data_IF_358977042278
#
_entry.id   IF_358977042278
#
_cell.length_a   1.000
_cell.length_b   1.000
_cell.length_c   1.000
_cell.angle_alpha   90.00
_cell.angle_beta   90.00
_cell.angle_gamma   90.00
#
_symmetry.space_group_name_H-M   'P 1'
#
loop_
_entity.id
_entity.type
_entity.pdbx_description
1 polymer ?
#
# COMPACT_ATOMS: atom_id res chain seq x y z
N UNK A 1 4.91 17.97 -5.85
CA UNK A 1 4.32 16.51 -7.29
C UNK A 1 3.75 15.34 -6.97
N UNK A 2 2.86 14.83 -6.53
CA UNK A 2 1.89 13.73 -5.91
C UNK A 2 2.32 12.98 -7.08
N UNK A 3 2.96 12.11 -7.63
CA UNK A 3 3.12 10.95 -8.77
C UNK A 3 3.30 9.34 -8.15
N UNK A 4 2.40 8.95 -8.34
CA UNK A 4 2.15 7.48 -8.10
C UNK A 4 2.37 6.67 -9.39
N UNK A 5 2.97 5.50 -8.77
CA UNK A 5 2.60 4.49 -9.85
C UNK A 5 1.91 3.14 -9.26
N UNK A 6 0.60 2.71 -10.11
CA UNK A 6 0.61 1.49 -9.68
C UNK A 6 0.60 0.24 -11.31
N UNK A 7 0.46 -0.74 -10.77
CA UNK A 7 0.54 -2.12 -10.92
C UNK A 7 -0.45 -2.96 -10.71
N UNK A 8 -0.93 -4.18 -11.91
CA UNK A 8 -1.86 -5.10 -11.50
C UNK A 8 -1.22 -6.05 -11.41
N UNK A 9 0.01 -6.12 -12.21
CA UNK A 9 0.81 -7.73 -12.31
C UNK A 9 0.80 -8.42 -10.75
N UNK A 10 0.47 -9.72 -10.55
CA UNK A 10 0.08 -9.86 -9.74
C UNK A 10 -1.11 -9.77 -8.58
N UNK A 11 -1.41 -8.50 -9.13
CA UNK A 11 -3.15 -8.43 -8.38
C UNK A 11 -4.72 -8.50 -8.79
N UNK A 12 -4.50 -9.09 -10.10
CA UNK A 12 -5.56 -9.32 -10.67
C UNK A 12 -6.38 -10.49 -11.19
N UNK A 13 -7.27 -10.95 -10.17
CA UNK A 13 -7.80 -11.84 -10.30
C UNK A 13 -8.92 -11.93 -11.16
N UNK A 14 -9.54 -10.91 -11.79
CA UNK A 14 -10.95 -10.72 -12.99
C UNK A 14 -10.41 -11.78 -13.73
N UNK A 15 -11.37 -12.92 -13.90
CA UNK A 15 -11.10 -13.64 -14.94
C UNK A 15 -9.84 -14.57 -14.85
N UNK A 16 -9.34 -14.37 -13.88
CA UNK A 16 -7.53 -15.19 -13.54
C UNK A 16 -7.18 -15.96 -12.02
N UNK A 17 -7.88 -17.24 -12.23
CA UNK A 17 -7.79 -17.98 -11.07
C UNK A 17 -6.00 -18.52 -10.96
N UNK A 18 -5.07 -18.23 -11.71
CA UNK A 18 -3.64 -18.21 -11.43
C UNK A 18 -3.24 -17.35 -10.63
N UNK A 19 -3.67 -16.31 -10.52
CA UNK A 19 -3.21 -15.09 -9.52
C UNK A 19 -4.29 -15.50 -7.85
N UNK A 20 -2.49 -15.65 -7.21
CA UNK A 20 -2.93 -16.57 -5.84
C UNK A 20 -2.38 -15.39 -4.86
N UNK A 21 -2.60 -15.42 -3.54
CA UNK A 21 -2.26 -14.53 -2.50
C UNK A 21 -0.63 -14.78 -2.46
N UNK A 22 -0.20 -15.71 -2.96
CA UNK A 22 1.03 -16.21 -3.15
C UNK A 22 1.99 -15.58 -3.97
N UNK A 23 1.41 -15.45 -5.39
CA UNK A 23 1.50 -15.06 -6.47
C UNK A 23 1.84 -13.22 -6.30
N UNK A 24 0.70 -12.88 -5.46
CA UNK A 24 0.78 -11.46 -5.17
C UNK A 24 1.55 -11.16 -4.03
N UNK A 25 2.05 -12.37 -2.74
CA UNK A 25 3.62 -12.07 -2.16
C UNK A 25 4.76 -12.05 -2.82
N UNK A 26 4.92 -12.58 -3.48
CA UNK A 26 5.70 -12.70 -4.89
C UNK A 26 6.27 -11.60 -5.88
N UNK A 27 5.45 -10.76 -6.07
CA UNK A 27 5.12 -9.70 -6.81
C UNK A 27 5.69 -8.48 -6.30
N UNK A 28 5.02 -8.31 -4.47
CA UNK A 28 5.23 -7.37 -3.83
C UNK A 28 6.90 -7.56 -3.12
N UNK A 29 7.14 -8.75 -3.19
CA UNK A 29 8.57 -8.88 -2.62
C UNK A 29 9.57 -8.64 -3.86
N UNK A 30 9.31 -9.12 -5.12
CA UNK A 30 10.19 -8.84 -5.99
C UNK A 30 10.10 -7.24 -6.59
N UNK A 31 9.08 -6.93 -6.05
CA UNK A 31 9.39 -5.31 -6.39
C UNK A 31 9.86 -4.58 -5.66
N UNK A 32 10.12 -5.57 -4.25
CA UNK A 32 10.83 -4.47 -3.01
C UNK A 32 12.19 -4.76 -3.29
N UNK A 33 12.65 -5.91 -3.43
CA UNK A 33 14.07 -6.16 -3.71
C UNK A 33 14.92 -5.35 -4.85
N UNK A 34 13.94 -5.89 -5.66
CA UNK A 34 14.67 -4.24 -7.12
C UNK A 34 14.33 -3.02 -7.04
N UNK A 35 13.68 -2.23 -6.15
CA UNK A 35 13.88 -1.21 -5.80
C UNK A 35 14.68 -0.79 -4.61
N UNK A 36 14.88 -1.79 -3.50
CA UNK A 36 15.65 -1.03 -2.64
C UNK A 36 17.48 -1.78 -2.95
N UNK A 37 17.48 -2.76 -4.30
CA UNK A 37 19.24 -2.93 -4.42
C UNK A 37 19.27 -1.54 -5.64
N UNK A 38 18.05 -0.70 -6.22
CA UNK A 38 18.76 0.44 -7.13
C UNK A 38 19.36 1.61 -6.20
N UNK A 39 18.39 1.71 -4.58
CA UNK A 39 18.78 2.70 -3.59
C UNK A 39 19.93 2.34 -2.75
N UNK A 40 20.51 0.73 -3.05
CA UNK A 40 21.51 0.45 -2.21
C UNK A 40 22.87 1.02 -3.04
N UNK A 41 22.67 0.57 -4.10
CA UNK A 41 23.94 0.93 -5.32
C UNK A 41 24.10 2.63 -5.34
N UNK A 42 22.85 3.58 -5.46
CA UNK A 42 23.30 4.73 -5.33
C UNK A 42 23.28 5.48 -4.31
N UNK A 43 22.95 4.65 -3.30
CA UNK A 43 23.97 4.80 -1.83
C UNK A 43 25.56 4.89 -1.52
N UNK A 44 25.61 3.73 -2.17
CA UNK A 44 27.05 3.71 -2.27
C UNK A 44 27.54 4.15 -3.85
N UNK A 45 27.37 4.60 -4.97
CA UNK A 45 27.89 5.54 -5.48
C UNK A 45 28.01 6.74 -4.66
N UNK A 46 26.87 7.29 -4.26
CA UNK A 46 27.24 8.79 -3.22
C UNK A 46 27.98 9.05 -2.64
N UNK A 47 27.89 7.55 -1.56
CA UNK A 47 29.04 7.60 -0.39
C UNK A 47 30.27 7.93 -1.04
N UNK A 48 30.47 7.08 -2.33
CA UNK A 48 32.28 7.13 -2.53
C UNK A 48 32.36 8.61 -3.22
N UNK A 49 31.49 9.27 -3.87
CA UNK A 49 32.16 10.67 -4.25
C UNK A 49 31.97 11.73 -3.31
N UNK A 50 31.48 11.53 -1.81
CA UNK A 50 31.65 12.55 -1.12
C UNK A 50 32.39 12.30 0.08
N UNK A 51 33.63 12.41 -0.30
CA UNK A 51 34.74 12.21 0.09
C UNK A 51 35.10 13.48 1.24
N UNK A 52 34.11 13.95 1.70
CA UNK A 52 34.50 15.60 2.21
C UNK A 52 34.82 15.37 3.48
N UNK A 53 36.22 15.69 3.76
CA UNK A 53 36.57 15.80 5.31
C UNK A 53 36.11 17.01 6.03
N UNK A 54 35.18 17.07 7.29
CA UNK A 54 35.09 17.89 8.24
C UNK A 54 36.25 18.95 8.85
N UNK A 55 37.72 18.48 8.47
CA UNK A 55 39.08 19.51 8.60
C UNK A 55 39.20 20.23 8.00
N UNK A 56 38.52 20.24 6.53
CA UNK A 56 38.73 21.34 5.34
C UNK A 56 37.41 21.99 5.22
N UNK A 57 36.30 21.14 5.43
CA UNK A 57 34.84 21.63 5.57
C UNK A 57 33.88 21.51 6.62
N UNK A 58 34.69 22.04 8.20
CA UNK A 58 33.34 22.01 9.02
C UNK A 58 32.40 22.27 9.11
N UNK A 59 31.33 21.27 9.82
CA UNK A 59 29.78 21.30 9.65
C UNK A 59 29.58 22.34 10.83
N UNK A 60 28.52 22.78 10.80
CA UNK A 60 27.91 23.37 12.09
C UNK A 60 27.38 22.14 12.98
N UNK A 61 28.03 22.92 14.56
CA UNK A 61 27.86 21.46 15.29
C UNK A 61 26.43 20.57 15.33
N UNK A 62 25.46 21.51 15.06
CA UNK A 62 23.68 21.11 14.76
C UNK A 62 23.68 20.10 14.11
N UNK A 63 24.68 20.50 12.20
CA UNK A 63 24.48 19.05 11.26
C UNK A 63 25.37 18.08 11.69
N UNK A 64 26.25 18.08 12.29
CA UNK A 64 27.87 17.49 12.80
C UNK A 64 26.64 16.09 13.85
N UNK A 65 26.17 16.95 14.55
CA UNK A 65 25.25 16.22 15.51
C UNK A 65 24.26 15.11 15.10
N UNK A 66 23.61 15.71 14.01
CA UNK A 66 22.55 15.09 13.76
C UNK A 66 22.87 13.92 12.38
N UNK A 67 24.32 13.87 11.63
CA UNK A 67 24.75 13.05 10.64
C UNK A 67 25.67 11.97 11.43
N UNK A 68 25.98 12.37 12.94
CA UNK A 68 26.53 11.27 14.06
C UNK A 68 25.56 10.67 14.49
N UNK A 69 24.22 11.10 14.69
CA UNK A 69 23.04 10.02 15.24
C UNK A 69 22.63 9.26 14.11
N UNK A 70 22.67 10.05 12.92
CA UNK A 70 22.45 8.84 11.61
C UNK A 70 23.30 7.74 11.54
N UNK A 71 24.68 7.86 11.31
CA UNK A 71 25.65 6.86 11.44
C UNK A 71 25.22 5.71 13.02
N UNK A 72 25.27 6.51 14.27
CA UNK A 72 24.44 5.35 15.39
C UNK A 72 23.78 4.34 15.53
N UNK A 73 22.78 5.10 14.69
CA UNK A 73 21.41 4.37 14.52
C UNK A 73 21.31 3.76 13.20
N UNK A 74 21.74 4.25 12.51
CA UNK A 74 21.61 3.17 11.11
C UNK A 74 22.81 2.11 10.84
N UNK A 75 23.84 2.28 11.27
CA UNK A 75 25.15 1.42 10.91
C UNK A 75 24.53 0.17 12.26
N UNK A 76 25.44 -0.80 11.66
CA UNK A 76 25.65 -1.98 12.18
C UNK A 76 26.84 -1.95 13.05
N UNK A 77 27.85 -1.30 12.79
CA UNK A 77 28.95 -0.89 13.46
C UNK A 77 28.93 0.59 13.34
N UNK A 78 29.25 1.42 14.02
CA UNK A 78 29.34 2.67 13.98
C UNK A 78 31.17 2.91 14.11
N UNK A 79 31.71 2.37 15.31
CA UNK A 79 33.22 2.82 15.71
C UNK A 79 34.07 1.88 14.21
N UNK A 80 33.89 0.89 13.76
CA UNK A 80 34.50 0.37 12.45
C UNK A 80 33.93 1.56 11.32
N UNK A 81 33.36 1.76 10.64
CA UNK A 81 32.56 3.39 10.08
C UNK A 81 33.66 4.27 10.09
N UNK A 82 33.88 4.69 11.77
CA UNK A 82 34.30 5.94 12.06
C UNK A 82 36.15 5.98 11.38
N UNK A 83 36.76 4.75 12.36
CA UNK A 83 37.73 4.43 12.04
C UNK A 83 38.03 4.40 10.53
N UNK A 84 37.05 3.53 9.53
CA UNK A 84 37.67 3.52 8.41
C UNK A 84 37.87 4.63 7.42
N UNK A 85 36.83 5.56 7.71
CA UNK A 85 37.01 6.67 6.96
C UNK A 85 36.62 8.44 8.54
N UNK A 86 37.82 8.08 8.37
CA UNK A 86 38.29 9.45 9.87
C UNK A 86 37.94 10.71 9.15
N UNK A 87 36.97 11.58 9.83
CA UNK A 87 37.01 12.67 9.37
C UNK A 87 35.55 12.58 8.16
N UNK A 88 35.69 11.79 7.73
CA UNK A 88 34.49 11.93 6.90
C UNK A 88 32.51 11.67 6.84
N UNK A 89 32.13 12.50 7.61
CA UNK A 89 30.66 12.32 8.42
C UNK A 89 29.57 11.86 7.43
N UNK A 90 29.62 12.74 5.69
CA UNK A 90 29.03 12.57 5.25
C UNK A 90 29.04 10.94 4.59
N UNK A 91 30.04 10.52 4.44
CA UNK A 91 30.55 8.68 4.09
C UNK A 91 30.30 8.15 4.87
N UNK A 92 30.71 8.23 6.18
CA UNK A 92 29.90 7.53 6.98
C UNK A 92 28.53 7.77 7.94
N UNK A 93 27.58 8.20 7.37
CA UNK A 93 26.35 8.43 7.09
C UNK A 93 25.85 7.61 6.00
N UNK A 94 26.05 7.99 4.73
CA UNK A 94 25.82 6.96 3.92
C UNK A 94 25.83 5.50 3.66
N UNK A 95 27.14 5.10 4.61
CA UNK A 95 27.22 3.86 4.34
C UNK A 95 26.74 3.31 5.02
N UNK A 96 26.08 3.98 6.57
CA UNK A 96 25.40 3.54 7.87
C UNK A 96 24.07 3.69 7.15
N UNK A 97 23.21 4.39 6.15
CA UNK A 97 22.00 4.36 5.51
C UNK A 97 21.99 3.07 4.83
N UNK A 98 23.24 2.73 4.04
CA UNK A 98 23.00 1.68 3.67
C UNK A 98 23.44 0.22 4.10
N UNK A 99 23.60 0.00 4.95
CA UNK A 99 23.59 -1.06 6.12
C UNK A 99 22.49 -1.15 6.51
N UNK A 100 22.04 -0.50 7.06
CA UNK A 100 20.39 -0.27 7.69
C UNK A 100 19.31 -0.79 6.51
N UNK A 101 19.22 0.08 5.37
CA UNK A 101 18.56 -0.40 4.07
C UNK A 101 18.59 -2.20 3.49
N UNK A 102 20.00 -2.85 3.61
CA UNK A 102 20.31 -3.77 3.16
C UNK A 102 19.51 -5.08 4.39
N UNK A 103 19.91 -3.89 5.46
CA UNK A 103 19.64 -5.00 6.75
C UNK A 103 17.97 -5.11 7.16
N UNK A 104 16.98 -4.65 6.28
CA UNK A 104 15.60 -4.25 6.84
C UNK A 104 15.46 -3.27 7.60
N UNK A 105 16.69 -2.55 8.06
CA UNK A 105 16.06 -2.16 9.46
C UNK A 105 15.38 -0.90 9.55
N UNK A 106 14.55 0.09 8.54
CA UNK A 106 14.38 1.05 8.00
C UNK A 106 12.50 0.55 8.26
N UNK A 107 12.65 1.25 9.54
CA UNK A 107 11.22 0.47 9.45
C UNK A 107 10.17 1.05 8.52
N UNK A 108 10.13 2.71 8.01
CA UNK A 108 9.28 3.71 7.39
C UNK A 108 9.82 4.50 6.24
N UNK A 109 9.37 4.32 5.51
CA UNK A 109 10.01 5.30 3.90
C UNK A 109 10.74 6.41 4.28
N UNK A 110 9.38 6.88 5.24
CA UNK A 110 9.81 8.48 5.99
C UNK A 110 10.94 8.38 6.44
N UNK A 111 11.35 7.82 7.13
CA UNK A 111 12.35 7.69 8.12
C UNK A 111 13.95 7.46 7.09
N UNK A 112 14.00 6.82 6.60
CA UNK A 112 15.08 7.21 5.15
C UNK A 112 15.36 8.57 4.16
N UNK A 113 13.53 8.77 3.68
CA UNK A 113 13.51 10.31 3.48
C UNK A 113 14.05 11.49 4.27
N UNK A 114 14.17 11.11 5.45
CA UNK A 114 14.19 12.42 6.44
C UNK A 114 16.10 12.26 6.79
N UNK A 115 16.52 10.81 6.99
CA UNK A 115 17.76 10.81 6.78
C UNK A 115 18.55 11.37 5.50
N UNK A 116 17.80 11.26 3.69
CA UNK A 116 18.21 11.87 3.40
C UNK A 116 18.36 13.36 3.44
N UNK A 117 16.90 14.27 3.69
CA UNK A 117 16.72 15.60 3.67
C UNK A 117 17.84 15.85 4.53
N UNK A 118 18.61 15.40 5.89
CA UNK A 118 19.63 15.66 6.88
C UNK A 118 20.92 15.92 5.71
N UNK A 119 21.40 14.78 5.00
CA UNK A 119 22.12 14.70 4.11
C UNK A 119 22.18 16.50 2.83
N UNK A 120 20.86 16.20 2.64
CA UNK A 120 21.33 17.82 1.88
C UNK A 120 21.03 18.81 2.52
N UNK A 121 20.71 19.29 3.70
CA UNK A 121 20.79 19.90 4.52
C UNK A 121 22.25 20.58 5.12
N UNK A 122 22.83 19.40 5.44
CA UNK A 122 24.34 19.37 5.88
C UNK A 122 25.62 20.10 4.37
N UNK A 123 24.82 19.17 3.57
CA UNK A 123 25.59 19.81 2.12
C UNK A 123 25.37 21.35 1.94
N UNK A 124 24.02 21.71 1.65
CA UNK A 124 23.45 22.92 1.36
C UNK A 124 24.03 24.00 2.55
N UNK A 125 24.85 23.81 4.02
CA UNK A 125 25.04 24.36 4.93
C UNK A 125 26.86 24.61 4.70
N UNK A 126 27.41 23.65 3.95
CA UNK A 126 28.98 23.91 3.44
C UNK A 126 28.88 24.80 2.01
N UNK A 127 27.56 24.68 1.48
CA UNK A 127 27.51 25.50 0.41
C UNK A 127 28.40 24.53 -0.82
N UNK A 128 27.64 23.37 -0.33
CA UNK A 128 27.80 21.82 -1.74
C UNK A 128 26.61 21.62 -2.35
N UNK A 129 26.02 23.15 -2.46
CA UNK A 129 24.40 23.21 -3.19
C UNK A 129 24.49 21.92 -4.34
N UNK A 130 25.04 22.05 -5.44
CA UNK A 130 25.56 21.45 -6.68
C UNK A 130 25.78 19.83 -6.47
N UNK A 131 26.01 19.76 -5.38
CA UNK A 131 26.66 18.21 -5.22
C UNK A 131 25.18 17.54 -4.66
N UNK A 132 24.62 18.39 -3.70
CA UNK A 132 23.05 17.93 -3.34
C UNK A 132 22.17 17.34 -3.98
N UNK A 133 21.85 18.72 -5.14
CA UNK A 133 20.76 18.51 -6.40
C UNK A 133 21.47 17.54 -7.34
N UNK A 134 22.81 17.13 -7.54
CA UNK A 134 23.40 16.21 -8.55
C UNK A 134 23.42 14.61 -7.97
N UNK A 135 23.20 14.44 -6.75
CA UNK A 135 23.33 12.93 -6.24
C UNK A 135 22.77 13.10 -5.05
N UNK A 136 21.96 13.46 -4.12
CA UNK A 136 21.57 13.06 -3.10
C UNK A 136 19.82 13.29 -3.28
N UNK A 137 19.71 14.63 -3.64
CA UNK A 137 18.49 15.20 -3.97
C UNK A 137 17.36 14.11 -5.28
N UNK A 138 18.06 13.22 -6.34
CA UNK A 138 17.38 12.51 -7.18
C UNK A 138 17.30 10.84 -6.54
N UNK A 139 18.31 10.45 -5.98
CA UNK A 139 17.86 9.48 -5.01
C UNK A 139 16.23 9.91 -3.88
N UNK A 140 16.27 10.84 -3.10
CA UNK A 140 15.23 11.20 -2.92
C UNK A 140 13.97 10.97 -2.88
N UNK A 141 14.05 12.03 -4.18
CA UNK A 141 12.37 12.03 -5.18
C UNK A 141 12.64 10.52 -5.46
N UNK A 142 13.39 9.84 -6.07
CA UNK A 142 12.92 8.50 -6.18
C UNK A 142 12.21 7.53 -5.03
N UNK A 143 12.73 7.86 -3.78
CA UNK A 143 12.35 7.21 -2.59
C UNK A 143 10.92 7.54 -2.22
N UNK A 144 11.25 8.99 -2.81
CA UNK A 144 9.67 9.55 -2.47
C UNK A 144 8.12 9.37 -3.38
N UNK A 145 8.45 8.96 -4.43
CA UNK A 145 7.30 8.37 -5.59
C UNK A 145 7.76 6.79 -5.45
N UNK A 146 8.57 6.21 -5.33
CA UNK A 146 8.12 4.34 -5.02
C UNK A 146 8.48 3.73 -4.11
N UNK A 147 8.91 4.55 -3.34
CA UNK A 147 8.25 3.87 -1.40
C UNK A 147 9.70 2.74 -1.25
N UNK A 148 9.29 1.82 -0.87
CA UNK A 148 10.29 0.61 -1.03
C UNK A 148 9.42 -0.57 -1.50
N UNK A 149 8.24 -0.09 -1.89
CA UNK A 149 7.88 -1.25 -3.54
C UNK A 149 7.86 -0.59 -4.61
N UNK A 150 8.68 0.27 -5.39
CA UNK A 150 8.60 0.51 -6.20
C UNK A 150 7.14 1.06 -7.02
N UNK A 151 5.86 0.51 -6.69
CA UNK A 151 4.88 0.86 -7.27
C UNK A 151 3.70 0.38 -6.27
N UNK A 152 2.75 0.81 -6.16
CA UNK A 152 1.89 0.33 -5.30
C UNK A 152 1.12 -0.27 -6.62
N UNK A 153 0.62 -1.94 -5.52
CA UNK A 153 -0.25 -3.13 -6.29
C UNK A 153 -1.25 -3.19 -5.96
N UNK A 154 -2.08 -2.75 -7.08
CA UNK A 154 -3.77 -2.71 -7.12
C UNK A 154 -4.27 -4.33 -7.07
N UNK A 155 -5.24 -4.57 -6.15
CA UNK A 155 -5.62 -5.64 -6.28
C UNK A 155 -6.93 -5.97 -6.88
N UNK A 156 -7.47 -6.46 -7.73
CA UNK A 156 -8.98 -6.72 -8.27
C UNK A 156 -9.83 -8.23 -8.31
N UNK A 157 -10.67 -8.33 -7.63
CA UNK A 157 -11.61 -9.37 -7.68
C UNK A 157 -12.82 -8.82 -8.54
N UNK A 158 -13.73 -10.19 -8.85
CA UNK A 158 -15.11 -9.71 -9.09
C UNK A 158 -15.95 -10.09 -8.07
N UNK A 159 -17.06 -9.22 -8.24
CA UNK A 159 -17.80 -9.39 -7.24
C UNK A 159 -18.72 -10.34 -6.59
N UNK A 160 -18.83 -11.18 -7.87
CA UNK A 160 -19.51 -13.00 -7.91
C UNK A 160 -18.95 -13.59 -7.17
N UNK A 161 -17.37 -13.30 -6.75
CA UNK A 161 -16.46 -14.52 -6.56
C UNK A 161 -16.64 -13.88 -4.94
N UNK A 162 -16.52 -12.34 -4.43
CA UNK A 162 -17.14 -12.15 -3.38
C UNK A 162 -18.49 -12.68 -2.36
N UNK A 163 -19.03 -12.37 -2.96
CA UNK A 163 -20.44 -13.37 -3.36
C UNK A 163 -20.36 -14.27 -2.56
N UNK A 164 -19.79 -15.60 -3.44
CA UNK A 164 -19.95 -17.28 -3.17
C UNK A 164 -18.86 -17.14 -1.99
N UNK A 165 -17.77 -15.94 -1.81
CA UNK A 165 -17.63 -16.83 -0.49
C UNK A 165 -17.70 -16.30 0.58
N UNK A 166 -18.37 -14.99 0.64
CA UNK A 166 -20.11 -14.47 1.73
C UNK A 166 -21.10 -15.86 2.26
N UNK A 167 -20.94 -16.45 1.11
CA UNK A 167 -22.15 -17.28 1.30
C UNK A 167 -21.05 -18.92 1.76
N UNK A 168 -20.12 -18.97 1.35
CA UNK A 168 -19.56 -20.30 1.94
C UNK A 168 -19.61 -19.89 3.35
N UNK A 169 -18.62 -18.78 3.60
CA UNK A 169 -18.21 -18.39 4.75
C UNK A 169 -19.40 -18.79 6.04
N UNK A 170 -20.36 -18.30 5.79
CA UNK A 170 -22.27 -18.36 6.53
C UNK A 170 -22.54 -19.50 6.14
N UNK A 171 -22.40 -20.81 5.30
CA UNK A 171 -23.00 -22.01 4.92
C UNK A 171 -21.75 -22.60 6.45
N UNK A 172 -20.51 -22.62 6.18
CA UNK A 172 -19.68 -23.40 7.46
C UNK A 172 -20.15 -22.57 9.17
N UNK A 173 -21.05 -21.78 8.73
CA UNK A 173 -21.25 -21.08 10.48
C UNK A 173 -23.07 -21.19 10.47
N UNK A 174 -23.07 -22.35 9.76
CA UNK A 174 -24.76 -22.97 9.59
C UNK A 174 -26.27 -21.83 9.33
N UNK A 175 -25.49 -20.53 8.56
CA UNK A 175 -26.04 -19.79 8.13
C UNK A 175 -26.33 -19.95 6.48
N UNK A 176 -27.59 -20.28 5.91
CA UNK A 176 -28.09 -20.43 5.00
C UNK A 176 -28.67 -19.21 4.08
N UNK A 177 -28.37 -18.30 3.27
CA UNK A 177 -29.48 -17.17 3.13
C UNK A 177 -28.83 -16.60 1.38
N UNK A 178 -30.10 -16.58 0.81
CA UNK A 178 -29.87 -16.38 -0.92
C UNK A 178 -29.21 -15.16 -1.45
N UNK A 179 -28.26 -15.84 -1.86
CA UNK A 179 -27.57 -13.39 -2.46
C UNK A 179 -28.70 -13.04 -3.07
N UNK A 180 -28.48 -11.85 -3.23
CA UNK A 180 -29.04 -10.73 -3.83
C UNK A 180 -30.39 -10.43 -3.25
N UNK A 181 -30.82 -11.36 -2.17
CA UNK A 181 -32.02 -11.27 -1.05
C UNK A 181 -32.04 -10.04 -0.22
N UNK A 182 -33.44 -9.51 -0.19
CA UNK A 182 -33.37 -8.10 1.29
C UNK A 182 -32.99 -9.25 2.37
N UNK A 183 -32.95 -10.62 3.04
CA UNK A 183 -32.11 -11.01 3.84
C UNK A 183 -30.50 -10.70 4.47
N UNK A 184 -30.00 -10.92 2.46
CA UNK A 184 -28.50 -11.05 2.39
C UNK A 184 -28.07 -9.39 3.35
N UNK A 185 -28.49 -8.10 2.42
CA UNK A 185 -28.07 -7.43 2.67
C UNK A 185 -28.46 -7.00 4.39
N UNK A 186 -29.82 -7.57 4.89
CA UNK A 186 -29.70 -7.56 6.47
C UNK A 186 -28.73 -8.11 7.09
N UNK A 187 -28.03 -9.45 6.93
CA UNK A 187 -27.58 -10.16 7.39
C UNK A 187 -25.80 -9.24 7.29
N UNK A 188 -25.68 -8.70 6.34
CA UNK A 188 -24.34 -7.80 5.92
C UNK A 188 -24.08 -6.75 6.76
N UNK A 189 -25.38 -6.02 6.94
CA UNK A 189 -25.61 -4.64 7.74
C UNK A 189 -25.62 -5.60 9.18
N UNK A 190 -25.91 -6.52 9.75
CA UNK A 190 -26.21 -7.11 10.99
C UNK A 190 -24.92 -7.85 11.58
N UNK A 191 -24.09 -7.99 10.53
CA UNK A 191 -22.37 -8.51 11.27
C UNK A 191 -21.69 -7.67 11.41
N UNK A 192 -21.76 -6.73 10.32
CA UNK A 192 -20.59 -5.18 10.02
C UNK A 192 -20.45 -4.56 11.46
N UNK A 193 -21.89 -4.37 11.98
CA UNK A 193 -21.73 -3.82 13.68
C UNK A 193 -21.44 -4.33 14.85
N UNK A 194 -21.42 -5.94 14.45
CA UNK A 194 -20.97 -6.39 15.46
C UNK A 194 -19.35 -6.44 15.78
N UNK A 195 -19.07 -5.87 17.26
CA UNK A 195 -17.49 -5.77 17.96
C UNK A 195 -16.81 -7.27 16.93
N UNK A 196 -17.41 -8.47 17.37
CA UNK A 196 -15.99 -9.15 17.21
C UNK A 196 -17.22 -10.00 16.15
N UNK A 197 -16.38 -10.84 15.14
CA UNK A 197 -17.25 -11.61 14.48
C UNK A 197 -16.86 -13.02 14.50
N UNK A 198 -17.56 -13.93 14.58
CA UNK A 198 -17.16 -15.41 14.58
C UNK A 198 -15.99 -16.14 14.26
N UNK A 199 -14.94 -16.49 14.68
CA UNK A 199 -14.05 -16.75 14.45
C UNK A 199 -14.38 -18.38 13.02
N UNK A 200 -13.56 -17.96 11.78
CA UNK A 200 -13.25 -18.76 10.44
C UNK A 200 -12.51 -20.12 11.29
N UNK A 201 -13.52 -21.33 10.98
CA UNK A 201 -12.43 -22.56 10.92
C UNK A 201 -11.88 -22.76 9.08
N UNK A 202 -10.47 -22.52 8.91
CA UNK A 202 -10.44 -22.21 7.69
C UNK A 202 -10.51 -23.46 7.16
N UNK A 203 -10.25 -24.94 7.82
CA UNK A 203 -10.18 -26.63 7.27
C UNK A 203 -11.71 -26.66 6.62
N UNK A 204 -12.79 -25.73 6.74
CA UNK A 204 -14.09 -26.35 6.38
C UNK A 204 -14.44 -24.94 4.98
N UNK A 205 -13.46 -24.26 5.15
CA UNK A 205 -14.15 -23.00 3.60
C UNK A 205 -13.35 -23.77 2.55
N UNK A 206 -13.94 -23.02 1.57
CA UNK A 206 -13.70 -23.44 -0.37
C UNK A 206 -12.29 -23.28 -0.24
N UNK A 207 -11.88 -23.49 -1.38
CA UNK A 207 -10.24 -23.18 -1.95
C UNK A 207 -10.45 -21.78 -2.62
N UNK A 208 -11.12 -21.20 -3.00
CA UNK A 208 -11.57 -19.73 -3.44
C UNK A 208 -11.87 -18.93 -2.20
N UNK A 209 -12.35 -19.55 -1.42
CA UNK A 209 -12.82 -18.79 0.28
C UNK A 209 -11.33 -18.61 1.15
N UNK A 210 -10.59 -19.82 0.93
CA UNK A 210 -9.62 -19.55 1.95
C UNK A 210 -8.69 -18.75 0.52
N UNK A 211 -8.10 -18.78 -0.19
CA UNK A 211 -7.40 -17.63 -1.22
C UNK A 211 -8.14 -16.24 -1.03
N UNK A 212 -9.73 -15.66 -1.28
CA UNK A 212 -9.72 -14.47 -0.59
C UNK A 212 -9.47 -14.04 0.41
N UNK A 213 -9.92 -14.84 1.51
CA UNK A 213 -9.90 -14.44 3.43
C UNK A 213 -7.66 -14.03 2.82
N UNK A 214 -6.95 -15.31 2.98
CA UNK A 214 -5.63 -15.45 2.80
C UNK A 214 -5.36 -13.40 2.23
N UNK A 215 -6.09 -13.56 1.10
CA UNK A 215 -5.38 -11.99 0.50
C UNK A 215 -5.81 -11.28 1.04
N UNK A 216 -6.87 -10.82 1.92
CA UNK A 216 -7.36 -10.08 3.08
C UNK A 216 -6.59 -9.81 4.21
N UNK A 217 -6.00 -11.30 4.12
CA UNK A 217 -5.17 -11.21 5.30
C UNK A 217 -3.60 -10.33 4.91
N UNK A 218 -3.31 -10.69 3.62
CA UNK A 218 -1.78 -10.12 3.47
C UNK A 218 -1.77 -8.67 3.13
N UNK A 219 -2.90 -8.55 2.98
CA UNK A 219 -3.36 -6.94 2.54
C UNK A 219 -3.28 -6.02 3.95
N UNK A 220 -3.73 -6.69 5.05
CA UNK A 220 -3.64 -6.39 6.33
C UNK A 220 -2.19 -6.11 7.20
N UNK A 221 -1.80 -7.23 6.60
CA UNK A 221 0.11 -7.72 6.85
C UNK A 221 0.73 -6.59 6.46
N UNK A 222 0.27 -6.15 5.26
CA UNK A 222 1.73 -4.73 4.15
C UNK A 222 1.05 -3.86 4.86
N UNK A 223 -0.28 -3.70 5.12
CA UNK A 223 -0.43 -2.07 5.76
C UNK A 223 -0.36 -1.94 7.13
N UNK A 224 0.06 -3.21 7.75
CA UNK A 224 0.84 -2.60 9.02
C UNK A 224 2.40 -2.84 9.17
N UNK A 225 3.31 -3.06 7.94
CA UNK A 225 4.43 -3.24 7.53
C UNK A 225 5.21 -1.78 7.32
N UNK A 226 6.05 -1.87 6.83
CA UNK A 226 7.36 -0.69 6.75
C UNK A 226 6.86 0.37 5.47
N UNK A 227 5.95 -0.08 4.84
CA UNK A 227 5.77 0.66 3.11
C UNK A 227 4.15 -0.11 3.01
N UNK A 228 2.96 1.00 4.00
CA UNK A 228 1.98 0.55 4.18
C UNK A 228 1.31 1.00 2.66
N UNK A 229 1.84 1.85 1.32
CA UNK A 229 1.20 2.32 0.46
C UNK A 229 1.73 1.28 -0.81
N UNK A 230 2.49 -0.21 -0.53
CA UNK A 230 2.94 -1.10 -1.48
C UNK A 230 1.64 -1.86 -2.20
N UNK A 231 0.35 -1.95 -1.25
CA UNK A 231 -0.87 -2.34 -1.63
C UNK A 231 -1.43 -1.37 -1.63
N UNK A 232 -2.37 -1.06 -3.11
CA UNK A 232 -3.35 -0.05 -3.35
C UNK A 232 -4.81 -0.53 -2.81
N UNK A 233 -5.92 0.47 -3.51
CA UNK A 233 -6.71 -0.05 -3.54
C UNK A 233 -7.45 -1.92 -3.99
N UNK A 234 -8.55 -2.15 -3.17
CA UNK A 234 -9.04 -3.48 -3.67
C UNK A 234 -9.96 -2.75 -4.55
N UNK A 235 -10.36 -3.05 -6.02
CA UNK A 235 -11.15 -2.93 -7.30
C UNK A 235 -11.95 -4.05 -7.14
N UNK A 236 -13.13 -3.38 -7.21
CA UNK A 236 -14.48 -4.69 -6.81
C UNK A 236 -14.92 -4.43 -8.28
N UNK A 237 -14.81 -5.49 -9.68
CA UNK A 237 -15.57 -5.41 -10.92
C UNK A 237 -16.84 -5.84 -10.62
N UNK A 238 -17.52 -5.37 -11.60
CA UNK A 238 -19.18 -5.98 -11.68
C UNK A 238 -19.73 -5.05 -10.84
N UNK A 239 -19.68 -4.06 -10.25
CA UNK A 239 -20.41 -3.87 -8.68
C UNK A 239 -21.58 -3.30 -9.38
N UNK A 240 -22.47 -3.64 -8.39
CA UNK A 240 -23.91 -3.45 -8.80
C UNK A 240 -24.81 -3.55 -7.82
N UNK A 241 -24.46 -3.43 -6.42
CA UNK A 241 -24.82 -2.79 -5.67
C UNK A 241 -24.37 -2.47 -4.53
N UNK A 242 -25.08 -2.04 -3.60
CA UNK A 242 -24.32 -1.58 -2.11
C UNK A 242 -24.11 -2.97 -1.31
N UNK A 243 -25.02 -3.90 -1.63
CA UNK A 243 -24.32 -5.07 -1.20
C UNK A 243 -23.30 -5.70 -1.27
N UNK A 244 -22.98 -5.11 -2.67
CA UNK A 244 -21.10 -5.85 -3.23
C UNK A 244 -19.84 -5.29 -2.22
N UNK A 245 -19.85 -4.02 -2.40
CA UNK A 245 -19.28 -3.28 -1.51
C UNK A 245 -18.84 -3.80 -0.29
N UNK A 246 -20.15 -3.95 0.39
CA UNK A 246 -20.35 -4.01 1.71
C UNK A 246 -19.94 -5.01 2.46
N UNK A 247 -20.20 -6.24 1.47
CA UNK A 247 -19.65 -7.09 1.13
C UNK A 247 -17.82 -7.68 1.61
N UNK A 248 -17.51 -6.86 0.57
CA UNK A 248 -15.81 -6.83 0.70
C UNK A 248 -15.35 -6.46 2.54
N UNK A 249 -16.14 -5.58 2.69
CA UNK A 249 -15.78 -4.77 3.92
C UNK A 249 -16.12 -5.66 5.09
N UNK A 250 -17.09 -6.61 5.16
CA UNK A 250 -17.41 -7.86 5.70
C UNK A 250 -16.42 -8.88 5.78
N UNK A 251 -15.89 -9.11 4.40
CA UNK A 251 -14.79 -9.99 4.65
C UNK A 251 -13.41 -9.97 4.91
N UNK A 252 -13.26 -8.04 4.94
CA UNK A 252 -12.23 -7.51 5.16
C UNK A 252 -12.19 -7.91 7.16
N UNK A 253 -13.62 -7.49 7.79
CA UNK A 253 -13.22 -7.98 9.01
C UNK A 253 -13.03 -9.51 9.79
N UNK A 254 -13.41 -10.20 8.58
CA UNK A 254 -13.40 -11.76 9.05
C UNK A 254 -11.52 -12.05 8.65
N UNK A 255 -11.24 -11.39 7.55
CA UNK A 255 -9.48 -11.57 7.82
C UNK A 255 -9.06 -10.68 8.42
N UNK A 256 -9.31 -10.20 9.95
CA UNK A 256 -8.94 -9.54 10.85
C UNK A 256 -8.75 -8.05 11.09
N UNK A 257 -9.25 -7.44 9.87
CA UNK A 257 -9.98 -5.82 9.90
C UNK A 257 -10.34 -5.32 11.37
N UNK A 258 -10.21 -3.66 11.67
CA UNK A 258 -10.83 -3.35 12.60
C UNK A 258 -12.72 -3.14 12.05
N UNK A 259 -13.43 -3.00 13.87
CA UNK A 259 -14.49 -2.90 13.69
C UNK A 259 -14.99 -1.99 13.56
N UNK A 260 -14.42 -0.57 13.91
CA UNK A 260 -14.21 1.02 14.31
C UNK A 260 -14.50 1.38 12.83
N UNK A 261 -13.29 1.52 12.08
CA UNK A 261 -13.48 1.46 10.71
C UNK A 261 -12.61 0.68 10.24
N UNK A 262 -12.36 0.47 8.24
CA UNK A 262 -11.21 -0.27 8.04
C UNK A 262 -10.27 0.43 7.11
N UNK A 263 -8.58 -0.09 6.99
CA UNK A 263 -8.30 0.57 5.98
C UNK A 263 -8.19 0.21 4.58
N UNK A 264 -8.70 -0.56 4.85
CA UNK A 264 -9.02 -1.26 3.14
C UNK A 264 -9.72 -0.09 2.33
N UNK A 265 -9.26 0.29 1.22
CA UNK A 265 -9.85 0.79 0.58
C UNK A 265 -10.44 0.20 -0.76
N UNK A 266 -12.05 0.43 -0.81
CA UNK A 266 -12.37 -0.50 -1.73
C UNK A 266 -12.95 0.23 -2.76
N UNK A 267 -12.55 0.23 -4.03
CA UNK A 267 -12.95 0.98 -5.61
C UNK A 267 -13.52 -0.03 -6.05
N UNK A 268 -15.37 0.33 -6.43
CA UNK A 268 -15.96 -0.11 -7.11
C UNK A 268 -15.96 0.42 -8.42
N UNK A 269 -15.90 -0.72 -9.28
CA UNK A 269 -15.81 -0.41 -10.92
C UNK A 269 -17.30 -0.61 -11.60
N UNK A 270 -17.63 0.49 -11.88
CA UNK A 270 -19.26 0.49 -12.76
C UNK A 270 -18.60 0.29 -14.28
N UNK A 271 -19.43 -1.10 -14.90
CA UNK A 271 -18.73 -1.05 -16.05
C UNK A 271 -19.87 -1.43 -17.12
N UNK A 272 -21.38 -1.46 -16.89
CA UNK A 272 -22.54 -1.03 -17.46
C UNK A 272 -22.99 0.76 -17.34
N UNK A 273 -23.54 0.51 -18.66
CA UNK A 273 -24.69 1.90 -18.14
C UNK A 273 -25.49 2.02 -17.43
N UNK A 274 -25.82 0.57 -17.10
CA UNK A 274 -26.68 -0.02 -15.92
C UNK A 274 -26.66 0.60 -14.65
N UNK A 275 -25.35 0.20 -14.49
CA UNK A 275 -24.38 0.38 -13.47
C UNK A 275 -23.54 2.07 -13.01
N UNK A 276 -23.63 2.32 -14.22
CA UNK A 276 -23.20 3.93 -14.51
C UNK A 276 -24.70 4.73 -13.64
N UNK A 277 -25.65 4.75 -14.24
CA UNK A 277 -26.55 5.34 -13.43
C UNK A 277 -27.09 5.29 -12.42
N UNK A 278 -26.94 3.80 -11.65
CA UNK A 278 -27.14 3.35 -10.37
C UNK A 278 -25.97 3.68 -9.32
N UNK A 279 -25.01 4.52 -9.97
CA UNK A 279 -23.58 4.36 -9.33
C UNK A 279 -23.76 5.34 -7.88
N UNK A 280 -24.73 6.54 -8.60
CA UNK A 280 -25.06 7.23 -7.26
C UNK A 280 -25.78 7.28 -6.06
N UNK A 281 -26.95 6.21 -6.25
CA UNK A 281 -27.33 5.84 -5.60
C UNK A 281 -26.86 4.69 -4.55
N UNK A 282 -26.31 4.15 -5.13
CA UNK A 282 -25.25 2.76 -4.79
C UNK A 282 -24.59 3.24 -3.89
N UNK A 283 -23.38 4.58 -4.05
CA UNK A 283 -22.52 5.20 -3.01
C UNK A 283 -23.41 5.72 -1.95
N UNK A 284 -24.62 6.23 -2.01
CA UNK A 284 -25.13 7.21 -0.76
C UNK A 284 -25.55 6.09 -0.06
N UNK A 285 -26.05 4.51 -0.48
CA UNK A 285 -26.93 3.63 0.21
C UNK A 285 -25.42 2.70 0.97
N UNK A 286 -24.14 2.64 0.49
CA UNK A 286 -22.73 2.95 0.83
C UNK A 286 -22.86 3.77 2.34
N UNK A 287 -22.37 4.77 2.15
CA UNK A 287 -22.20 5.77 3.50
C UNK A 287 -23.15 6.15 4.20
N UNK A 288 -24.32 5.85 4.11
CA UNK A 288 -25.59 6.05 5.40
C UNK A 288 -25.00 4.89 6.06
N UNK A 289 -24.07 3.36 5.87
CA UNK A 289 -23.93 2.89 6.75
C UNK A 289 -22.43 3.26 7.56
N UNK A 290 -22.60 2.79 9.24
CA UNK A 290 -21.80 3.73 9.98
C UNK A 290 -20.32 3.36 9.37
N UNK A 291 -19.68 2.07 9.85
CA UNK A 291 -18.40 1.71 9.24
C UNK A 291 -17.98 2.08 7.82
N UNK A 292 -18.98 2.43 6.97
CA UNK A 292 -18.41 2.47 5.76
C UNK A 292 -18.03 4.23 5.91
N UNK A 293 -19.33 4.78 6.67
CA UNK A 293 -18.95 6.49 6.33
C UNK A 293 -17.73 7.02 7.75
N UNK A 294 -17.08 6.24 8.46
CA UNK A 294 -16.48 6.28 9.38
C UNK A 294 -14.71 6.04 8.28
N UNK A 295 -15.13 5.13 8.02
CA UNK A 295 -13.75 4.57 7.19
C UNK A 295 -13.31 5.94 6.09
N UNK A 296 -14.13 6.21 5.28
CA UNK A 296 -14.47 7.68 4.44
C UNK A 296 -13.96 8.88 5.38
N UNK A 297 -14.48 8.81 6.05
CA UNK A 297 -14.02 10.42 7.11
C UNK A 297 -12.25 10.41 7.64
N UNK A 298 -12.13 8.62 8.02
CA UNK A 298 -10.42 8.66 7.95
C UNK A 298 -9.66 8.74 7.05
N UNK A 299 -9.86 9.13 5.96
CA UNK A 299 -9.50 8.86 4.57
C UNK A 299 -9.60 10.32 4.00
N UNK A 300 -9.76 11.40 4.95
CA UNK A 300 -10.00 12.38 4.32
C UNK A 300 -10.88 13.28 3.38
N UNK A 301 -12.26 12.22 3.85
CA UNK A 301 -13.67 12.02 2.74
C UNK A 301 -13.34 12.40 1.06
N UNK A 302 -12.18 11.05 1.46
CA UNK A 302 -11.43 11.02 -0.18
C UNK A 302 -12.12 9.78 -1.07
N UNK A 303 -12.64 9.05 -1.92
CA UNK A 303 -13.22 8.03 -2.29
C UNK A 303 -12.95 7.91 -3.99
N UNK A 304 -12.15 6.77 -4.03
CA UNK A 304 -11.82 6.75 -5.30
C UNK A 304 -12.94 5.75 -6.03
N UNK A 305 -13.21 6.17 -7.39
CA UNK A 305 -14.56 5.30 -8.20
C UNK A 305 -13.84 4.96 -9.47
N UNK A 306 -13.97 3.98 -9.94
CA UNK A 306 -13.21 3.43 -11.55
C UNK A 306 -14.24 3.63 -11.76
N UNK A 307 -14.42 3.94 -13.73
CA UNK A 307 -15.36 3.92 -14.19
C UNK A 307 -15.11 2.71 -16.09
N UNK A 308 -15.82 1.81 -16.09
CA UNK A 308 -15.12 0.85 -17.24
C UNK A 308 -15.33 1.38 -18.29
N UNK A 309 -14.39 2.62 -18.60
CA UNK A 309 -14.64 3.23 -20.29
C UNK A 309 -15.11 2.18 -21.27
N UNK A 310 -13.86 0.89 -21.69
CA UNK A 310 -13.86 -0.02 -22.66
C UNK A 310 -15.09 -0.57 -22.82
N UNK A 311 -15.54 -1.22 -21.40
CA UNK A 311 -16.88 -2.02 -21.38
C UNK A 311 -17.81 -1.38 -21.27
N UNK A 312 -18.58 -0.13 -21.13
CA UNK A 312 -19.44 0.55 -21.06
C UNK A 312 -19.59 1.30 -22.42
N UNK A 313 -18.65 1.24 -22.86
CA UNK A 313 -18.47 1.80 -24.69
C UNK A 313 -19.47 0.59 -25.40
N UNK A 314 -18.56 -0.72 -25.31
CA UNK A 314 -19.53 -1.82 -26.21
C UNK A 314 -20.71 -2.27 -25.35
N UNK A 315 -21.28 -1.96 -24.01
CA UNK A 315 -22.83 -1.84 -23.25
C UNK A 315 -23.48 -1.18 -24.04
N UNK A 316 -23.26 0.09 -24.35
CA UNK A 316 -23.98 1.28 -24.45
C UNK A 316 -23.85 2.44 -25.65
N UNK A 317 -22.40 1.97 -26.33
CA UNK A 317 -21.49 3.07 -27.20
C UNK A 317 -20.95 4.32 -26.68
N UNK A 318 -20.06 4.67 -27.40
CA UNK A 318 -19.66 6.20 -27.09
C UNK A 318 -20.40 7.04 -26.22
N UNK A 319 -21.35 7.41 -27.22
CA UNK A 319 -22.04 8.54 -26.87
C UNK A 319 -23.19 8.32 -25.29
N UNK A 320 -23.16 6.99 -24.94
CA UNK A 320 -24.21 6.69 -24.15
C UNK A 320 -22.92 6.90 -23.00
N UNK A 321 -21.99 6.10 -23.24
CA UNK A 321 -21.14 6.01 -21.75
C UNK A 321 -20.19 7.14 -21.60
N UNK A 322 -20.82 8.23 -22.33
CA UNK A 322 -19.68 9.66 -21.97
C UNK A 322 -20.84 10.89 -21.42
N UNK A 323 -21.88 10.28 -21.12
CA UNK A 323 -23.49 11.11 -21.02
C UNK A 323 -23.37 10.84 -19.66
#
# INVERSE_FOLDING_TARGET
FDLRFHSWIGGDRDGNPNVTSEKTLFALESAKEMVLSVYSESLTEIASQLSISNKIMPLSESNFMTLNEIIRVRSSDPESLIRRNPNETFRQALTGMNQCLDDGRYKYVKDFIADLRAIEAALHSIGAVNISDKLVRPLRWQVSVFGFSAHTLDVRQNSEVVTRVLENIWSTLGTSIEPESESWLKQIKTELVQPNLPKLDKSQLTEESLELISLLELILTVQNGSDPEAVGPFILSMTRSAADILSVLLLARYAGFGSEKLSLKVVPLFETIEDLDKAPEILRQVFEFPIAARSLKDADAFMEIMLGYSDSNKDGGFLCSSW
#
